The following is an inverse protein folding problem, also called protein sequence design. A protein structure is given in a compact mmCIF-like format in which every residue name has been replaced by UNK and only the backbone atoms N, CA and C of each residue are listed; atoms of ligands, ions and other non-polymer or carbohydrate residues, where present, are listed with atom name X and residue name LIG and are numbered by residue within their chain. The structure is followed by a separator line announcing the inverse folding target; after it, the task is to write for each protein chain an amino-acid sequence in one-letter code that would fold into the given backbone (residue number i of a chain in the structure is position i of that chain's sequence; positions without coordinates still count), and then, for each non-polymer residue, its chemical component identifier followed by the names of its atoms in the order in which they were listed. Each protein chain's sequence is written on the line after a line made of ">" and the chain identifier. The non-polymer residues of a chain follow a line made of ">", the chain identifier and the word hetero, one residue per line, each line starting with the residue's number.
data_IF_559165673916
#
_entry.id   IF_559165673916
#
_cell.length_a   1.000
_cell.length_b   1.000
_cell.length_c   1.000
_cell.angle_alpha   90.00
_cell.angle_beta   90.00
_cell.angle_gamma   90.00
#
_symmetry.space_group_name_H-M   'P 1'
#
loop_
_entity.id
_entity.type
_entity.pdbx_description
1 polymer ?
#
# COMPACT_ATOMS: atom_id res chain seq x y z
N UNK A 1 28.66 -20.48 -36.11
CA UNK A 1 28.59 -20.37 -34.57
C UNK A 1 27.91 -18.92 -34.56
N UNK A 2 26.50 -19.02 -34.28
CA UNK A 2 25.55 -17.86 -34.02
C UNK A 2 25.17 -17.44 -32.66
N UNK A 3 25.78 -16.08 -32.67
CA UNK A 3 26.09 -15.05 -31.33
C UNK A 3 24.42 -14.89 -31.24
N UNK A 4 23.94 -15.83 -29.95
CA UNK A 4 22.48 -15.38 -28.94
C UNK A 4 22.62 -14.52 -28.34
N UNK A 5 23.93 -13.95 -27.99
CA UNK A 5 23.80 -13.04 -26.94
C UNK A 5 23.60 -11.68 -27.10
N UNK A 6 23.20 -11.50 -28.30
CA UNK A 6 22.26 -10.04 -28.63
C UNK A 6 21.40 -10.21 -28.14
N UNK A 7 20.47 -10.90 -28.21
CA UNK A 7 18.71 -11.12 -27.36
C UNK A 7 18.54 -10.98 -26.05
N UNK A 8 19.53 -11.40 -25.34
CA UNK A 8 19.41 -10.94 -24.16
C UNK A 8 19.75 -9.43 -23.61
N UNK A 9 20.62 -8.68 -24.78
CA UNK A 9 20.79 -7.86 -24.08
C UNK A 9 19.74 -6.67 -24.45
N UNK A 10 18.89 -6.80 -24.70
CA UNK A 10 18.05 -5.89 -25.13
C UNK A 10 16.20 -6.02 -24.25
N UNK A 11 16.36 -7.00 -23.88
CA UNK A 11 15.38 -7.56 -23.02
C UNK A 11 15.34 -7.20 -21.16
N UNK A 12 16.46 -6.98 -20.97
CA UNK A 12 17.07 -6.69 -19.75
C UNK A 12 16.34 -5.37 -18.98
N UNK A 13 16.65 -4.12 -19.80
CA UNK A 13 16.16 -2.59 -19.92
C UNK A 13 15.14 -2.40 -19.96
N UNK A 14 14.15 -3.49 -20.60
CA UNK A 14 12.68 -3.18 -20.99
C UNK A 14 12.09 -3.48 -19.70
N UNK A 15 12.19 -4.94 -19.04
CA UNK A 15 11.64 -5.09 -17.94
C UNK A 15 11.78 -3.99 -16.45
N UNK A 16 12.97 -3.53 -16.77
CA UNK A 16 13.23 -2.39 -15.48
C UNK A 16 12.11 -1.55 -15.65
N UNK A 17 11.67 -0.63 -16.79
CA UNK A 17 10.93 0.33 -17.34
C UNK A 17 9.58 0.74 -16.73
N UNK A 18 9.03 -0.65 -15.76
CA UNK A 18 7.89 -1.11 -15.25
C UNK A 18 7.39 -0.17 -13.58
N UNK A 19 8.10 0.32 -13.45
CA UNK A 19 8.51 0.50 -11.69
C UNK A 19 8.33 1.97 -11.50
N UNK A 20 8.02 2.45 -12.40
CA UNK A 20 7.23 3.90 -12.37
C UNK A 20 5.65 3.71 -12.07
N UNK A 21 5.54 3.11 -10.83
CA UNK A 21 4.29 2.77 -10.03
C UNK A 21 4.56 4.33 -9.14
N UNK A 22 3.66 5.47 -9.89
CA UNK A 22 3.69 7.21 -8.62
C UNK A 22 2.81 6.60 -7.59
N UNK A 23 3.89 5.81 -6.60
CA UNK A 23 3.68 5.80 -5.02
C UNK A 23 2.79 7.43 -4.73
N UNK A 24 1.65 8.07 -5.72
CA UNK A 24 0.96 9.05 -4.75
C UNK A 24 0.58 7.97 -3.83
N UNK A 25 0.43 8.60 -2.34
CA UNK A 25 -0.25 7.77 -1.17
C UNK A 25 -1.58 8.28 -1.61
N UNK A 26 -1.46 6.82 -2.11
CA UNK A 26 -2.70 5.85 -2.31
C UNK A 26 -3.77 6.22 -1.08
N UNK A 27 -4.62 6.41 -0.15
CA UNK A 27 -4.87 6.71 0.72
C UNK A 27 -6.43 5.79 0.45
N UNK A 28 -6.68 4.68 -0.21
CA UNK A 28 -7.62 3.96 -0.78
C UNK A 28 -7.83 2.67 0.56
N UNK A 29 -6.88 2.70 1.56
CA UNK A 29 -6.83 1.49 2.19
C UNK A 29 -6.91 2.30 4.23
N UNK A 30 -6.73 3.48 4.14
CA UNK A 30 -6.73 4.69 4.73
C UNK A 30 -7.70 5.02 5.89
N UNK A 31 -9.19 4.14 5.24
CA UNK A 31 -10.05 4.23 6.33
C UNK A 31 -10.35 4.63 7.47
N UNK A 32 -10.98 4.80 8.46
CA UNK A 32 -10.96 4.72 9.66
C UNK A 32 -12.57 3.58 9.69
N UNK A 33 -11.91 2.82 10.73
CA UNK A 33 -12.57 1.90 11.42
C UNK A 33 -13.05 2.51 12.28
N UNK A 34 -14.83 1.94 12.04
CA UNK A 34 -15.88 2.80 12.77
C UNK A 34 -16.58 1.56 13.47
N UNK A 35 -16.95 1.84 14.89
CA UNK A 35 -17.50 0.98 16.12
C UNK A 35 -18.82 1.27 15.86
N UNK A 36 -19.31 0.10 15.95
CA UNK A 36 -21.31 0.17 16.03
C UNK A 36 -21.14 0.19 18.17
N UNK A 37 -22.50 0.40 18.73
CA UNK A 37 -22.89 0.90 19.84
C UNK A 37 -23.04 -1.08 20.69
N UNK A 38 -23.17 -1.99 19.26
CA UNK A 38 -23.60 -3.09 19.34
C UNK A 38 -22.08 -4.35 19.66
N UNK A 39 -20.81 -3.77 19.00
CA UNK A 39 -19.79 -4.56 19.17
C UNK A 39 -19.48 -4.66 20.69
N UNK A 40 -18.75 -5.94 20.69
CA UNK A 40 -18.17 -6.28 22.05
C UNK A 40 -16.97 -6.26 21.77
N UNK A 41 -15.96 -5.25 21.93
CA UNK A 41 -14.70 -5.75 21.77
C UNK A 41 -13.72 -6.13 22.94
N UNK A 42 -12.61 -6.85 22.49
CA UNK A 42 -11.67 -7.15 23.65
C UNK A 42 -10.99 -5.19 23.85
N UNK A 43 -9.79 -5.62 25.04
CA UNK A 43 -9.15 -4.53 25.31
C UNK A 43 -8.03 -4.51 24.01
N UNK A 44 -7.53 -5.43 24.00
CA UNK A 44 -6.66 -5.79 22.52
C UNK A 44 -6.65 -4.96 21.55
N UNK A 45 -8.27 -5.41 20.88
CA UNK A 45 -8.86 -5.11 19.82
C UNK A 45 -9.36 -3.58 19.55
N UNK A 46 -9.72 -3.04 20.71
CA UNK A 46 -10.19 -1.37 20.95
C UNK A 46 -8.72 -1.08 21.05
N UNK A 47 -7.13 -1.21 21.47
CA UNK A 47 -6.19 -0.93 21.51
C UNK A 47 -5.46 -0.56 20.05
N UNK A 48 -5.59 -2.15 19.13
CA UNK A 48 -5.40 -1.89 17.88
C UNK A 48 -6.21 -1.46 16.97
N UNK A 49 -7.63 -1.05 16.95
CA UNK A 49 -8.27 -0.13 16.21
C UNK A 49 -7.96 0.70 16.30
N UNK A 50 -7.49 1.80 17.88
CA UNK A 50 -7.40 3.04 17.71
C UNK A 50 -5.87 3.30 17.40
N UNK A 51 -5.10 2.30 17.31
CA UNK A 51 -3.60 2.53 16.84
C UNK A 51 -3.77 2.65 15.35
N UNK A 52 -4.54 2.03 14.64
CA UNK A 52 -4.87 1.81 13.08
C UNK A 52 -5.12 3.24 12.66
N UNK A 53 -5.95 3.73 13.34
CA UNK A 53 -7.38 5.03 12.88
C UNK A 53 -6.07 6.27 13.60
N UNK A 54 -5.66 6.15 14.40
CA UNK A 54 -4.15 7.31 14.49
C UNK A 54 -3.11 7.19 13.33
N UNK A 55 -3.02 6.06 12.86
CA UNK A 55 -1.66 6.06 11.73
C UNK A 55 -2.28 6.56 10.76
N UNK A 56 -3.40 6.26 9.85
CA UNK A 56 -4.56 6.89 8.94
C UNK A 56 -4.13 7.99 9.01
N UNK A 57 -4.60 8.37 10.20
CA UNK A 57 -5.04 10.69 10.56
C UNK A 57 -3.60 11.37 10.21
N UNK A 58 -2.38 10.23 10.72
CA UNK A 58 -0.98 10.88 10.43
C UNK A 58 -0.67 11.00 9.27
N UNK A 59 -0.75 9.69 8.45
CA UNK A 59 -0.20 9.64 6.65
C UNK A 59 -1.13 9.87 5.46
N UNK A 60 -2.30 9.83 5.79
CA UNK A 60 -3.14 10.34 5.29
C UNK A 60 -4.14 11.13 5.35
N UNK A 61 -4.41 12.63 4.42
CA UNK A 61 -5.27 13.82 5.09
C UNK A 61 -7.09 13.16 4.73
N UNK A 62 -7.31 13.13 5.47
CA UNK A 62 -9.09 13.18 5.17
C UNK A 62 -9.97 13.53 4.09
N UNK A 63 -9.56 13.11 3.36
CA UNK A 63 -10.53 13.94 2.09
C UNK A 63 -9.64 14.26 0.89
N UNK A 64 -8.73 13.23 0.81
CA UNK A 64 -7.56 13.14 -0.76
C UNK A 64 -8.27 11.88 -1.19
#
# INVERSE_FOLDING_TARGET
>A
MRSTTGWLALTVPLLMMGCAHSAGTDCAWARPILISKADVLTLETAKAILAHNLKVTELCRPGE
#
